data_IF_650423232963
#
_entry.id   IF_650423232963
#
_cell.length_a   1.000
_cell.length_b   1.000
_cell.length_c   1.000
_cell.angle_alpha   90.00
_cell.angle_beta   90.00
_cell.angle_gamma   90.00
#
_symmetry.space_group_name_H-M   'P 1'
#
loop_
_entity.id
_entity.type
_entity.pdbx_description
1 polymer ?
#
# COMPACT_ATOMS: atom_id res chain seq x y z
N UNK A 1 30.31 -3.73 -5.26
CA UNK A 1 29.30 -3.39 -6.48
C UNK A 1 28.47 -2.57 -5.69
N UNK A 2 27.94 -1.40 -5.59
CA UNK A 2 26.66 -0.48 -5.27
C UNK A 2 25.80 -0.89 -6.58
N UNK A 3 24.76 -1.84 -6.07
CA UNK A 3 23.73 -1.49 -7.06
C UNK A 3 22.47 -0.80 -6.66
N UNK A 4 22.21 0.23 -7.64
CA UNK A 4 21.03 1.22 -7.73
C UNK A 4 19.99 0.14 -8.71
N UNK A 5 18.68 0.00 -8.30
CA UNK A 5 18.06 -0.02 -9.21
C UNK A 5 16.53 0.97 -8.74
N UNK A 6 16.69 1.50 -10.27
CA UNK A 6 15.33 2.76 -10.05
C UNK A 6 14.06 2.04 -11.47
N UNK A 7 13.59 1.09 -11.45
CA UNK A 7 12.60 0.41 -12.07
C UNK A 7 11.96 -0.17 -11.88
N UNK A 8 10.30 1.20 -11.31
CA UNK A 8 9.74 0.54 -10.37
C UNK A 8 8.83 -0.63 -10.94
N UNK A 9 8.57 -1.04 -11.88
CA UNK A 9 7.81 -2.11 -12.00
C UNK A 9 8.89 -3.56 -11.87
N UNK A 10 9.88 -3.50 -12.67
CA UNK A 10 10.73 -4.35 -12.39
C UNK A 10 11.34 -5.47 -11.31
N UNK A 11 11.41 -4.23 -9.87
CA UNK A 11 12.34 -3.90 -9.03
C UNK A 11 11.74 -5.56 -7.90
N UNK A 12 10.97 -6.08 -8.43
CA UNK A 12 10.28 -7.59 -7.53
C UNK A 12 10.80 -8.35 -8.49
N UNK A 13 10.84 -8.31 -9.98
CA UNK A 13 11.32 -9.44 -10.54
C UNK A 13 12.83 -9.59 -10.90
N UNK A 14 13.22 -8.12 -10.56
CA UNK A 14 14.89 -8.42 -10.19
C UNK A 14 15.55 -9.42 -8.64
N UNK A 15 14.93 -7.63 -7.64
CA UNK A 15 15.24 -8.75 -6.44
C UNK A 15 15.23 -9.98 -6.39
N UNK A 16 14.19 -10.93 -7.19
CA UNK A 16 14.18 -12.18 -7.59
C UNK A 16 15.25 -12.85 -8.34
N UNK A 17 15.89 -12.09 -9.17
CA UNK A 17 16.97 -12.57 -10.18
C UNK A 17 18.52 -12.54 -9.02
N UNK A 18 18.20 -11.68 -8.09
CA UNK A 18 19.63 -11.66 -7.26
C UNK A 18 19.76 -12.81 -6.62
N UNK A 19 20.91 -13.14 -6.21
CA UNK A 19 21.69 -14.38 -5.11
C UNK A 19 22.61 -13.40 -3.98
N UNK A 20 22.11 -14.04 -3.27
CA UNK A 20 20.93 -14.29 -2.49
C UNK A 20 19.71 -13.37 -2.80
N UNK A 21 18.58 -13.97 -2.87
CA UNK A 21 16.98 -13.10 -3.58
C UNK A 21 17.11 -12.00 -2.45
N UNK A 22 16.70 -10.65 -3.23
CA UNK A 22 16.00 -9.48 -2.78
C UNK A 22 14.74 -9.25 -2.07
N UNK A 23 14.33 -8.82 -1.26
CA UNK A 23 12.64 -8.94 -1.44
C UNK A 23 12.68 -7.18 -1.32
N UNK A 24 11.60 -7.38 -2.28
CA UNK A 24 11.05 -6.35 -2.57
C UNK A 24 9.35 -6.17 -3.07
N UNK A 25 8.56 -6.21 -2.29
CA UNK A 25 7.40 -6.35 -2.49
C UNK A 25 6.81 -4.98 -3.12
N UNK A 26 6.08 -5.01 -4.25
CA UNK A 26 5.23 -4.43 -4.85
C UNK A 26 4.63 -4.85 -6.16
N UNK A 27 3.71 -4.58 -6.86
CA UNK A 27 2.85 -5.20 -7.96
C UNK A 27 2.40 -4.11 -8.83
N UNK A 28 2.49 -4.40 -10.23
CA UNK A 28 1.91 -3.17 -11.04
C UNK A 28 0.36 -3.50 -10.86
N UNK A 29 -0.29 -2.22 -11.53
CA UNK A 29 -1.90 -1.98 -11.52
C UNK A 29 -2.02 -1.03 -12.59
N UNK A 30 -3.15 -1.29 -12.93
CA UNK A 30 -3.48 -0.45 -14.20
C UNK A 30 -3.81 0.93 -14.15
N UNK A 31 -3.55 2.44 -14.56
CA UNK A 31 -3.69 3.50 -14.04
C UNK A 31 -4.29 3.89 -15.13
N UNK A 32 -5.40 5.15 -14.57
CA UNK A 32 -6.34 5.44 -15.60
C UNK A 32 -5.90 7.37 -16.02
N UNK A 33 -6.09 7.80 -17.30
CA UNK A 33 -6.22 9.40 -17.11
C UNK A 33 -6.79 9.44 -18.52
N UNK A 34 -7.45 10.30 -18.88
CA UNK A 34 -7.75 10.91 -20.21
C UNK A 34 -7.22 12.39 -20.50
N UNK A 35 -6.88 12.43 -21.80
CA UNK A 35 -6.99 13.61 -22.09
C UNK A 35 -7.28 14.56 -22.57
N UNK A 36 -7.92 15.58 -22.88
CA UNK A 36 -8.65 16.31 -24.20
C UNK A 36 -7.87 17.06 -25.32
N UNK A 37 -8.54 17.23 -26.12
CA UNK A 37 -8.04 18.31 -26.93
C UNK A 37 -7.92 20.06 -26.55
N UNK A 38 -7.50 21.00 -26.51
CA UNK A 38 -7.89 22.06 -26.85
C UNK A 38 -9.35 22.83 -26.31
N UNK A 39 -9.45 23.67 -25.22
CA UNK A 39 -10.85 23.73 -24.85
C UNK A 39 -10.35 25.01 -24.84
N UNK A 40 -11.61 26.09 -25.60
CA UNK A 40 -11.94 26.94 -25.65
C UNK A 40 -11.51 27.67 -24.05
N UNK A 41 -11.25 29.28 -23.89
CA UNK A 41 -10.79 29.83 -22.71
C UNK A 41 -10.23 28.97 -21.84
N UNK A 42 -9.74 28.10 -21.63
CA UNK A 42 -8.94 27.80 -21.15
C UNK A 42 -7.97 28.18 -20.04
N UNK A 43 -7.86 28.13 -19.04
CA UNK A 43 -6.56 29.05 -18.29
C UNK A 43 -5.46 28.05 -18.30
N UNK A 44 -4.02 28.71 -18.52
CA UNK A 44 -2.80 27.76 -18.24
C UNK A 44 -2.52 27.62 -16.55
N UNK A 45 -2.84 28.50 -16.11
CA UNK A 45 -2.61 28.61 -14.42
C UNK A 45 -3.72 27.73 -13.32
N UNK A 46 -4.58 27.31 -14.02
CA UNK A 46 -5.57 26.37 -13.74
C UNK A 46 -5.01 25.84 -12.44
N UNK A 47 -5.78 25.80 -11.21
CA UNK A 47 -4.73 24.85 -10.13
C UNK A 47 -5.15 23.45 -10.39
N UNK A 48 -4.10 22.34 -9.98
CA UNK A 48 -4.17 21.31 -9.79
C UNK A 48 -5.80 20.86 -8.67
N UNK A 49 -6.59 20.36 -9.55
CA UNK A 49 -7.61 19.79 -8.58
C UNK A 49 -7.85 18.57 -7.75
N UNK A 50 -8.09 17.97 -6.73
CA UNK A 50 -8.04 16.53 -6.34
C UNK A 50 -9.67 16.57 -5.96
N UNK A 51 -10.38 15.64 -6.42
CA UNK A 51 -11.66 15.82 -6.06
C UNK A 51 -11.94 14.56 -5.03
N UNK A 52 -11.70 13.92 -3.57
CA UNK A 52 -11.39 13.03 -2.87
C UNK A 52 -12.60 12.25 -2.67
N UNK A 53 -14.06 12.96 -2.55
CA UNK A 53 -15.14 11.98 -3.00
C UNK A 53 -15.64 11.60 -4.21
N UNK A 54 -15.38 12.21 -5.15
CA UNK A 54 -15.13 11.57 -6.72
C UNK A 54 -13.69 10.97 -7.04
N UNK A 55 -13.42 10.76 -6.10
CA UNK A 55 -12.04 10.15 -6.19
C UNK A 55 -10.90 10.33 -7.82
N UNK A 56 -10.96 11.79 -7.79
CA UNK A 56 -10.76 11.96 -9.54
C UNK A 56 -9.96 13.17 -8.87
N UNK A 57 -9.00 13.35 -10.04
CA UNK A 57 -7.97 14.70 -9.80
C UNK A 57 -8.15 15.22 -11.83
N UNK A 58 -8.00 16.43 -11.41
CA UNK A 58 -7.40 16.86 -13.08
C UNK A 58 -6.71 18.40 -12.76
N UNK A 59 -6.26 18.52 -14.28
CA UNK A 59 -5.25 19.88 -14.19
C UNK A 59 -5.23 19.95 -15.62
N UNK A 60 -4.95 21.35 -15.84
CA UNK A 60 -4.72 22.05 -17.01
C UNK A 60 -3.54 21.25 -17.93
N UNK A 61 -3.73 20.22 -19.29
CA UNK A 61 -2.99 19.94 -19.93
C UNK A 61 -2.95 20.88 -21.59
N UNK A 62 -1.66 21.06 -22.09
CA UNK A 62 -1.58 21.76 -23.42
C UNK A 62 -2.99 22.76 -23.98
N UNK A 63 -3.38 23.42 -23.22
CA UNK A 63 -4.66 24.32 -23.58
C UNK A 63 -5.97 23.29 -23.20
N UNK A 64 -5.98 21.57 -22.96
CA UNK A 64 -6.87 20.76 -22.27
C UNK A 64 -6.92 20.51 -21.18
N UNK A 65 -7.44 19.68 -20.73
CA UNK A 65 -7.46 18.85 -19.43
C UNK A 65 -7.28 17.78 -19.60
N UNK A 66 -5.89 17.12 -18.44
CA UNK A 66 -5.82 15.88 -17.96
C UNK A 66 -6.57 15.25 -16.80
N UNK A 67 -7.23 14.31 -17.00
CA UNK A 67 -8.50 13.89 -15.86
C UNK A 67 -7.93 12.54 -15.22
N UNK A 68 -8.04 12.32 -14.27
CA UNK A 68 -7.64 10.91 -14.10
C UNK A 68 -8.25 10.84 -12.60
N UNK A 69 -8.03 9.58 -12.15
CA UNK A 69 -8.55 8.73 -10.24
C UNK A 69 -8.04 7.79 -9.86
N UNK A 70 -8.35 7.24 -9.06
CA UNK A 70 -8.17 5.92 -8.28
C UNK A 70 -9.15 4.74 -8.18
N UNK A 71 -9.43 3.96 -8.97
CA UNK A 71 -10.90 3.02 -8.66
C UNK A 71 -10.83 2.68 -7.14
N UNK A 72 -12.35 2.39 -7.11
CA UNK A 72 -11.86 1.30 -5.42
C UNK A 72 -11.80 0.17 -5.57
N UNK A 73 -11.76 -0.09 -7.02
CA UNK A 73 -11.05 -1.63 -6.93
C UNK A 73 -10.10 -1.61 -8.14
N UNK A 74 -8.73 -1.44 -7.78
CA UNK A 74 -7.66 -2.00 -8.64
C UNK A 74 -7.65 -3.14 -9.48
N UNK A 75 -7.38 -2.71 -10.58
CA UNK A 75 -6.73 -3.75 -11.90
C UNK A 75 -5.52 -4.21 -11.39
N UNK A 76 -5.20 -5.19 -10.47
CA UNK A 76 -3.78 -5.60 -10.84
C UNK A 76 -3.13 -6.37 -12.70
N UNK A 77 -2.53 -5.33 -12.81
CA UNK A 77 -1.53 -5.42 -14.24
C UNK A 77 -0.25 -6.54 -14.29
N UNK A 78 -0.41 -7.38 -15.43
CA UNK A 78 1.20 -8.34 -15.46
C UNK A 78 0.86 -9.53 -14.66
N UNK A 79 -0.08 -10.14 -14.49
CA UNK A 79 -0.17 -11.35 -12.93
C UNK A 79 0.40 -12.30 -13.85
N UNK A 80 0.77 -12.45 -14.84
CA UNK A 80 1.52 -13.24 -15.71
C UNK A 80 3.02 -13.39 -15.78
N UNK A 81 3.62 -11.78 -15.41
CA UNK A 81 5.00 -11.42 -15.48
C UNK A 81 4.95 -10.00 -16.37
N UNK A 82 5.62 -9.77 -16.38
CA UNK A 82 6.14 -8.23 -17.29
C UNK A 82 6.69 -8.60 -18.70
N UNK A 83 6.66 -8.53 -19.62
CA UNK A 83 7.19 -8.77 -20.80
C UNK A 83 8.70 -8.18 -20.92
N UNK A 84 9.15 -9.26 -21.47
CA UNK A 84 10.74 -8.54 -21.37
C UNK A 84 10.94 -7.45 -22.34
N UNK A 85 10.07 -6.85 -23.50
CA UNK A 85 10.33 -6.40 -24.43
C UNK A 85 9.11 -5.21 -23.72
N UNK A 86 8.73 -4.97 -23.14
CA UNK A 86 7.54 -3.92 -22.61
C UNK A 86 8.46 -2.39 -22.20
N UNK A 87 8.32 -1.67 -22.89
CA UNK A 87 8.91 -0.60 -22.91
C UNK A 87 8.02 0.59 -23.55
N UNK A 88 7.95 1.82 -23.01
CA UNK A 88 7.17 3.16 -23.57
C UNK A 88 5.90 2.75 -24.12
N UNK A 89 4.98 0.83 -23.15
CA UNK A 89 3.66 0.95 -23.78
C UNK A 89 2.80 1.44 -22.92
N UNK A 90 1.48 0.99 -23.53
CA UNK A 90 0.57 1.47 -22.46
C UNK A 90 -0.22 -0.12 -22.54
N UNK A 91 -1.30 -0.26 -21.48
CA UNK A 91 -2.09 -1.25 -21.59
C UNK A 91 -3.32 -1.23 -22.44
N UNK A 92 -4.15 -1.77 -23.07
CA UNK A 92 -5.20 -1.82 -23.94
C UNK A 92 -6.01 -0.84 -22.86
N UNK A 93 -7.07 0.40 -23.65
CA UNK A 93 -7.78 1.22 -22.87
C UNK A 93 -9.18 0.13 -22.58
N UNK A 94 -9.76 1.13 -21.61
CA UNK A 94 -10.51 0.14 -20.48
C UNK A 94 -11.63 1.29 -19.81
N UNK A 95 -12.97 1.56 -20.70
CA UNK A 95 -13.95 2.66 -20.93
C UNK A 95 -14.66 2.15 -19.40
N UNK A 96 -15.02 0.70 -19.46
CA UNK A 96 -16.03 0.18 -18.33
C UNK A 96 -15.31 0.21 -17.34
N UNK A 97 -14.18 0.19 -17.41
CA UNK A 97 -13.67 0.04 -15.88
C UNK A 97 -13.47 1.49 -15.10
N UNK A 98 -12.79 2.53 -16.36
CA UNK A 98 -12.87 4.16 -16.21
C UNK A 98 -14.29 5.02 -15.50
N UNK A 99 -15.14 4.23 -16.26
CA UNK A 99 -16.65 4.66 -15.86
C UNK A 99 -17.00 5.18 -14.59
N UNK A 100 -16.41 4.49 -13.32
CA UNK A 100 -16.50 4.97 -11.77
C UNK A 100 -16.00 6.61 -12.11
N UNK A 101 -14.99 6.72 -12.26
CA UNK A 101 -14.19 7.77 -12.50
C UNK A 101 -14.67 8.99 -12.93
N UNK A 102 -14.93 8.52 -14.46
CA UNK A 102 -15.94 9.69 -16.13
C UNK A 102 -17.56 10.61 -15.17
N UNK A 103 -17.71 9.61 -14.02
CA UNK A 103 -19.01 10.06 -13.73
C UNK A 103 -18.79 11.27 -12.87
N UNK A 104 -17.96 11.38 -11.82
CA UNK A 104 -17.36 12.46 -10.99
C UNK A 104 -16.79 13.01 -11.52
N UNK A 105 -15.84 13.23 -12.36
CA UNK A 105 -15.39 13.89 -13.77
C UNK A 105 -16.26 15.18 -14.42
N UNK A 106 -17.32 14.67 -15.06
CA UNK A 106 -18.10 15.09 -15.66
C UNK A 106 -19.48 16.13 -14.38
N UNK A 107 -19.18 15.24 -12.94
CA UNK A 107 -20.08 15.90 -12.59
C UNK A 107 -19.32 17.52 -11.76
N UNK A 108 -17.84 17.19 -11.68
CA UNK A 108 -17.13 18.44 -11.18
C UNK A 108 -16.73 19.25 -12.30
N UNK A 109 -16.47 18.74 -13.15
CA UNK A 109 -15.80 19.94 -14.11
C UNK A 109 -16.85 19.57 -15.43
N UNK A 110 -18.09 20.26 -15.82
CA UNK A 110 -19.04 19.84 -16.35
C UNK A 110 -18.82 20.31 -17.80
N UNK A 111 -17.78 21.31 -18.28
CA UNK A 111 -16.85 21.58 -19.31
C UNK A 111 -16.27 19.89 -20.26
N UNK A 112 -16.12 19.41 -19.12
CA UNK A 112 -15.66 17.55 -19.89
C UNK A 112 -17.09 16.83 -20.86
N UNK A 113 -18.42 17.52 -20.50
CA UNK A 113 -19.04 16.62 -21.12
C UNK A 113 -19.42 17.40 -22.43
N UNK A 114 -18.67 17.98 -23.11
CA UNK A 114 -18.59 18.73 -24.61
C UNK A 114 -16.77 18.74 -24.77
N UNK A 115 -16.43 18.53 -24.12
CA UNK A 115 -14.82 18.35 -24.76
C UNK A 115 -14.83 16.82 -25.35
N UNK A 116 -13.36 17.01 -26.42
CA UNK A 116 -13.55 16.44 -27.29
C UNK A 116 -12.31 15.71 -26.61
N UNK A 117 -12.11 14.62 -26.54
CA UNK A 117 -10.99 13.12 -25.68
C UNK A 117 -10.31 13.08 -26.59
N UNK A 118 -9.00 13.37 -26.41
CA UNK A 118 -7.68 13.51 -27.17
C UNK A 118 -7.32 11.85 -27.24
N UNK A 119 -6.74 11.27 -25.86
CA UNK A 119 -6.31 9.64 -25.79
C UNK A 119 -6.63 9.53 -24.30
N UNK A 120 -7.35 7.87 -24.35
CA UNK A 120 -6.94 7.23 -22.56
C UNK A 120 -6.06 6.63 -22.56
N UNK A 121 -5.66 7.18 -21.35
CA UNK A 121 -3.76 6.49 -21.04
C UNK A 121 -4.10 4.93 -20.08
N UNK A 122 -3.99 4.31 -20.47
CA UNK A 122 -3.83 2.96 -19.59
C UNK A 122 -2.35 2.51 -18.90
N UNK A 123 -1.23 3.24 -18.12
CA UNK A 123 -0.19 2.68 -17.54
C UNK A 123 0.01 2.15 -16.44
N UNK A 124 1.01 1.18 -16.38
CA UNK A 124 0.98 0.37 -15.32
C UNK A 124 1.93 1.24 -14.00
N UNK A 125 1.33 1.60 -13.16
CA UNK A 125 2.31 1.91 -12.16
C UNK A 125 2.36 0.75 -10.73
N UNK A 126 3.55 0.98 -10.28
CA UNK A 126 3.67 -0.17 -8.76
C UNK A 126 3.22 0.69 -7.80
N UNK A 127 2.71 -1.01 -7.02
CA UNK A 127 2.58 -0.27 -5.69
C UNK A 127 2.80 -1.20 -4.46
N UNK A 128 3.30 -0.90 -3.37
CA UNK A 128 3.76 -1.76 -2.46
C UNK A 128 2.53 -2.25 -1.81
N UNK A 129 2.36 -3.10 -0.71
CA UNK A 129 1.49 -3.64 -0.19
C UNK A 129 0.44 -2.88 0.77
N UNK A 130 1.43 -1.57 0.94
CA UNK A 130 0.55 -0.69 2.13
C UNK A 130 1.19 0.74 1.84
N UNK A 131 1.19 1.07 0.41
CA UNK A 131 1.14 2.36 -0.16
C UNK A 131 2.49 3.50 -0.05
N UNK A 132 3.34 2.97 1.02
CA UNK A 132 4.71 3.60 1.36
C UNK A 132 5.39 2.86 0.24
N UNK A 133 6.24 3.90 0.27
CA UNK A 133 7.96 3.30 -0.85
C UNK A 133 8.85 2.16 -0.21
N UNK A 134 9.36 1.21 -0.98
CA UNK A 134 10.28 0.80 -0.86
C UNK A 134 11.92 1.23 -0.53
N UNK A 135 12.49 1.78 0.02
CA UNK A 135 13.50 2.94 0.40
C UNK A 135 14.65 2.01 1.14
N UNK A 136 16.10 1.93 0.92
CA UNK A 136 16.73 1.91 1.98
C UNK A 136 17.92 0.33 1.56
N UNK A 137 18.45 0.18 2.32
CA UNK A 137 19.53 -1.16 2.64
C UNK A 137 18.52 -2.24 2.57
N UNK A 138 18.96 -3.24 1.20
CA UNK A 138 18.49 -4.82 1.49
C UNK A 138 19.50 -5.73 2.64
N UNK A 139 18.09 -6.45 3.18
CA UNK A 139 19.22 -7.54 4.65
C UNK A 139 19.84 -8.33 3.77
N UNK A 140 19.65 -8.98 2.53
CA UNK A 140 20.05 -10.01 2.14
C UNK A 140 21.43 -10.07 1.42
N UNK A 141 21.49 -8.95 0.93
CA UNK A 141 22.78 -8.61 0.05
C UNK A 141 23.58 -7.18 1.01
N UNK A 142 25.34 -7.25 0.99
CA UNK A 142 25.35 -6.01 1.46
C UNK A 142 25.55 -5.04 0.08
N UNK A 143 25.53 -3.40 0.73
CA UNK A 143 25.49 -2.76 -0.74
C UNK A 143 24.21 -2.52 -1.60
N UNK A 144 22.93 -2.95 -1.30
CA UNK A 144 22.17 -3.21 -2.44
C UNK A 144 21.03 -2.15 -1.62
N UNK A 145 21.35 -1.17 -2.36
CA UNK A 145 19.89 -0.31 -1.96
C UNK A 145 18.68 -0.79 -2.75
N UNK A 146 17.49 -0.24 -2.37
CA UNK A 146 16.26 -0.15 -3.00
C UNK A 146 15.98 1.18 -3.06
N UNK A 147 14.97 1.47 -4.22
CA UNK A 147 14.04 3.10 -4.40
C UNK A 147 12.81 2.64 -5.48
N UNK A 148 12.17 2.26 -4.53
CA UNK A 148 11.06 1.69 -5.56
C UNK A 148 9.43 2.03 -4.93
N UNK A 149 8.22 1.73 -5.46
CA UNK A 149 7.42 1.13 -5.53
C UNK A 149 6.76 2.80 -4.89
N UNK A 150 7.17 3.57 -6.00
CA UNK A 150 6.57 5.55 -5.48
C UNK A 150 5.29 5.40 -5.83
N UNK A 151 4.54 4.83 -6.46
CA UNK A 151 2.99 4.31 -6.63
C UNK A 151 2.52 5.94 -6.67
N UNK A 152 2.34 6.89 -7.80
CA UNK A 152 2.05 7.58 -8.62
C UNK A 152 2.24 9.21 -7.82
N UNK A 153 3.12 9.33 -6.60
CA UNK A 153 4.34 9.98 -6.06
C UNK A 153 5.50 10.12 -6.16
N UNK A 154 5.93 9.60 -7.32
CA UNK A 154 7.63 9.11 -7.50
C UNK A 154 8.75 10.41 -7.88
N UNK A 155 7.07 11.21 -8.84
CA UNK A 155 7.64 12.42 -9.48
C UNK A 155 8.01 13.30 -8.26
N UNK A 156 6.87 13.53 -7.80
CA UNK A 156 6.98 14.79 -6.24
C UNK A 156 7.73 14.43 -5.24
N UNK A 157 7.91 12.98 -5.11
CA UNK A 157 9.27 12.57 -4.15
C UNK A 157 10.22 12.05 -4.27
N UNK A 158 10.83 12.74 -5.46
CA UNK A 158 12.35 11.76 -6.27
C UNK A 158 13.52 12.64 -5.53
N UNK A 159 13.22 14.52 -5.40
CA UNK A 159 14.54 15.01 -4.91
C UNK A 159 14.75 14.33 -3.41
N UNK A 160 13.53 13.85 -2.27
CA UNK A 160 13.24 13.74 -1.09
C UNK A 160 14.25 12.54 -1.16
N UNK A 161 13.54 11.31 -2.08
CA UNK A 161 14.09 9.76 -1.82
C UNK A 161 15.43 10.05 -2.51
N UNK A 162 16.27 10.99 -3.18
CA UNK A 162 17.52 11.29 -3.67
C UNK A 162 18.31 11.27 -2.76
N UNK A 163 17.94 12.63 -2.09
CA UNK A 163 18.90 13.11 -0.93
C UNK A 163 18.89 12.02 0.52
N UNK A 164 17.91 11.41 0.76
CA UNK A 164 17.99 10.54 1.82
C UNK A 164 18.40 9.04 1.56
N UNK A 165 18.36 8.74 0.22
CA UNK A 165 19.14 7.21 -0.26
C UNK A 165 20.64 7.03 -0.12
N UNK A 166 21.18 8.63 -0.52
CA UNK A 166 22.62 9.55 -0.49
C UNK A 166 23.48 9.30 0.59
N UNK A 167 22.24 9.46 2.01
CA UNK A 167 22.42 9.18 3.50
C UNK A 167 22.77 8.64 3.64
N UNK A 168 21.97 7.44 3.64
CA UNK A 168 21.95 5.98 3.42
C UNK A 168 22.98 5.83 3.09
N UNK A 169 23.53 5.47 1.95
CA UNK A 169 24.69 5.17 0.96
C UNK A 169 25.94 5.29 1.91
N UNK A 170 26.07 6.98 2.22
CA UNK A 170 27.87 7.81 2.62
C UNK A 170 27.69 7.99 4.19
N UNK A 171 26.42 8.01 4.74
CA UNK A 171 26.47 8.04 6.25
C UNK A 171 25.90 7.00 7.37
N UNK A 172 25.24 5.82 6.25
CA UNK A 172 24.38 4.83 6.98
C UNK A 172 23.37 4.76 7.31
N UNK A 173 23.01 5.93 7.53
CA UNK A 173 21.25 6.36 7.94
C UNK A 173 20.62 7.75 7.75
N UNK A 174 19.15 7.93 6.61
CA UNK A 174 18.91 9.13 6.80
C UNK A 174 19.07 10.01 7.62
N UNK A 175 18.77 11.57 7.46
CA UNK A 175 18.50 12.49 8.50
C UNK A 175 17.22 12.61 8.76
N UNK A 176 15.93 11.85 8.61
CA UNK A 176 14.83 11.68 8.96
C UNK A 176 14.77 10.21 9.47
N UNK A 177 13.26 10.19 10.44
CA UNK A 177 12.94 8.75 9.81
C UNK A 177 12.16 8.15 9.20
N UNK A 178 12.48 7.04 8.72
CA UNK A 178 12.00 6.76 7.50
C UNK A 178 11.75 5.47 7.29
N UNK A 179 11.39 4.78 9.01
CA UNK A 179 10.89 3.56 9.04
C UNK A 179 9.66 2.99 8.53
N UNK A 180 9.00 3.57 8.38
CA UNK A 180 7.66 3.23 7.72
C UNK A 180 7.63 3.17 6.02
N UNK A 181 9.00 3.77 5.19
CA UNK A 181 9.55 3.42 4.31
C UNK A 181 10.69 2.06 3.71
N UNK A 182 11.31 2.02 4.87
CA UNK A 182 12.51 1.23 5.20
C UNK A 182 11.77 -0.36 4.32
N UNK A 183 12.53 -0.68 4.25
CA UNK A 183 12.77 -2.18 2.88
C UNK A 183 12.64 -2.89 3.75
N UNK A 184 13.25 -2.75 4.62
CA UNK A 184 13.11 -3.97 5.89
C UNK A 184 11.98 -3.97 7.09
N UNK A 185 11.17 -3.08 6.78
CA UNK A 185 9.89 -3.61 6.98
C UNK A 185 8.92 -4.89 6.87
N UNK A 186 9.18 -4.96 5.83
CA UNK A 186 8.55 -6.61 4.80
C UNK A 186 9.22 -7.99 5.12
N UNK A 187 8.26 -8.36 5.88
CA UNK A 187 8.88 -10.23 6.37
C UNK A 187 8.42 -10.58 4.78
N UNK A 188 9.23 -12.23 4.61
CA UNK A 188 9.01 -12.69 3.59
C UNK A 188 7.60 -13.22 3.05
N UNK A 189 6.98 -13.13 3.61
CA UNK A 189 5.38 -13.37 3.53
C UNK A 189 4.95 -12.48 2.66
N UNK A 190 5.42 -11.19 2.68
CA UNK A 190 4.93 -10.29 2.05
C UNK A 190 5.58 -9.88 -0.04
N UNK A 191 6.51 -10.58 -0.02
CA UNK A 191 6.71 -11.26 -1.23
C UNK A 191 6.01 -11.82 -2.52
N UNK A 192 5.23 -12.81 -1.90
CA UNK A 192 4.13 -14.00 -2.68
C UNK A 192 3.77 -12.83 -3.71
N UNK A 193 3.83 -13.35 -4.96
CA UNK A 193 2.88 -12.71 -6.04
C UNK A 193 1.24 -12.49 -5.74
N UNK A 194 0.65 -13.80 -5.58
CA UNK A 194 -0.55 -14.05 -5.20
C UNK A 194 -1.46 -12.96 -4.22
N UNK A 195 -0.38 -12.46 -3.12
CA UNK A 195 -0.46 -11.85 -1.95
C UNK A 195 -0.61 -10.49 -2.57
N UNK A 196 0.30 -10.00 -3.31
CA UNK A 196 0.41 -8.66 -3.64
C UNK A 196 -0.58 -8.75 -4.88
N UNK A 197 -0.79 -9.10 -5.48
CA UNK A 197 -1.54 -9.08 -6.84
C UNK A 197 -2.99 -9.06 -5.94
N UNK A 198 -3.47 -9.38 -4.91
CA UNK A 198 -4.67 -9.49 -3.90
C UNK A 198 -4.79 -8.03 -3.12
N UNK A 199 -3.85 -7.97 -2.52
CA UNK A 199 -3.47 -6.51 -1.87
C UNK A 199 -3.31 -4.71 -2.30
N UNK A 200 -2.77 -5.30 -3.97
CA UNK A 200 -2.85 -4.02 -4.50
C UNK A 200 -4.07 -3.16 -4.99
N UNK A 201 -5.06 -3.92 -5.34
CA UNK A 201 -6.26 -3.98 -5.04
C UNK A 201 -7.17 -2.83 -4.44
N UNK A 202 -6.84 -3.08 -3.04
CA UNK A 202 -7.23 -1.61 -2.32
C UNK A 202 -6.55 -0.66 -1.98
N UNK A 203 -4.80 -1.17 -2.20
CA UNK A 203 -4.08 -0.32 -1.65
C UNK A 203 -3.80 1.45 -2.53
N UNK A 204 -3.83 1.02 -4.09
CA UNK A 204 -4.69 2.48 -5.03
C UNK A 204 -5.39 3.16 -5.19
N UNK A 205 -6.60 2.56 -3.97
CA UNK A 205 -7.72 3.62 -3.85
C UNK A 205 -7.75 4.42 -2.66
N UNK A 206 -5.96 4.96 -2.28
CA UNK A 206 -6.20 5.86 -1.59
C UNK A 206 -6.51 7.57 -1.45
N UNK A 207 -7.49 7.38 -2.25
CA UNK A 207 -8.46 8.81 -2.43
C UNK A 207 -9.45 8.69 -1.33
N UNK A 208 -9.52 7.59 -0.32
CA UNK A 208 -10.69 7.74 0.59
C UNK A 208 -9.64 7.66 2.35
N UNK A 209 -10.94 8.68 2.99
CA UNK A 209 -10.36 9.09 3.95
C UNK A 209 -9.53 7.70 5.25
N UNK A 210 -8.21 7.48 5.48
CA UNK A 210 -7.67 6.82 6.31
C UNK A 210 -8.00 7.15 7.81
N UNK A 211 -8.82 6.04 8.20
CA UNK A 211 -8.75 6.01 9.57
C UNK A 211 -8.09 5.66 10.81
N UNK A 212 -7.68 5.94 11.98
CA UNK A 212 -6.62 5.54 12.74
C UNK A 212 -7.10 3.86 13.00
N UNK A 213 -8.04 3.06 12.40
CA UNK A 213 -8.42 1.44 13.55
C UNK A 213 -8.67 1.02 11.82
N UNK A 214 -8.22 1.84 10.83
CA UNK A 214 -8.68 0.89 9.98
C UNK A 214 -7.54 -0.07 8.80
N UNK A 215 -8.29 -1.35 8.84
CA UNK A 215 -7.81 -2.73 8.12
C UNK A 215 -7.98 -2.86 7.16
N UNK A 216 -6.45 -3.37 6.96
CA UNK A 216 -6.62 -4.44 5.12
C UNK A 216 -7.55 -5.35 5.27
N UNK A 217 -8.18 -5.61 4.12
CA UNK A 217 -9.19 -6.62 3.99
C UNK A 217 -8.94 -7.29 2.99
N UNK A 218 -7.84 -7.24 2.28
CA UNK A 218 -7.34 -8.15 1.10
C UNK A 218 -6.24 -8.69 1.22
N UNK A 219 -5.97 -10.03 0.93
CA UNK A 219 -4.73 -10.71 0.84
C UNK A 219 -4.45 -10.80 2.67
N UNK A 220 -5.62 -11.33 3.41
CA UNK A 220 -5.04 -11.72 5.25
C UNK A 220 -5.21 -12.99 4.97
N UNK A 221 -4.95 -13.46 6.14
CA UNK A 221 -4.28 -14.92 7.08
C UNK A 221 -3.58 -15.48 6.13
N UNK A 222 -2.04 -14.34 5.88
CA UNK A 222 -1.04 -15.03 5.77
C UNK A 222 0.16 -16.21 6.52
N UNK A 223 -0.34 -15.39 7.95
CA UNK A 223 0.28 -15.97 9.24
C UNK A 223 -1.24 -16.02 10.22
N UNK A 224 -1.20 -16.44 10.84
CA UNK A 224 -1.75 -16.96 11.65
C UNK A 224 -0.86 -18.12 13.35
N UNK A 225 -1.53 -17.26 14.22
CA UNK A 225 -1.19 -18.28 15.61
C UNK A 225 -1.82 -19.88 15.84
N UNK A 226 -0.91 -20.26 16.78
CA UNK A 226 -1.35 -21.93 16.52
C UNK A 226 -2.91 -21.49 17.23
N UNK A 227 -3.28 -20.54 18.10
CA UNK A 227 -4.63 -20.35 18.44
C UNK A 227 -5.43 -19.77 17.33
N UNK A 228 -5.42 -19.10 16.74
CA UNK A 228 -6.07 -18.54 15.54
C UNK A 228 -7.45 -19.02 15.47
N UNK A 229 -7.67 -20.58 15.01
CA UNK A 229 -9.22 -21.01 15.09
C UNK A 229 -9.66 -20.72 16.26
N UNK A 230 -9.50 -21.09 17.48
CA UNK A 230 -10.21 -21.21 18.84
C UNK A 230 -9.93 -19.52 18.90
N UNK A 231 -9.28 -18.95 18.80
CA UNK A 231 -10.01 -16.99 19.23
C UNK A 231 -10.82 -16.18 18.40
N UNK A 232 -11.03 -17.18 16.86
CA UNK A 232 -11.63 -16.83 15.90
C UNK A 232 -13.27 -17.37 16.66
N UNK A 233 -13.14 -18.34 16.92
CA UNK A 233 -14.44 -19.17 18.10
C UNK A 233 -15.19 -18.11 19.44
N UNK A 234 -14.10 -17.55 19.73
CA UNK A 234 -14.49 -17.08 20.84
C UNK A 234 -14.49 -15.45 20.86
N UNK A 235 -15.06 -15.23 18.90
CA UNK A 235 -14.87 -13.96 19.05
C UNK A 235 -14.16 -12.80 18.45
N UNK A 236 -12.96 -13.31 18.20
CA UNK A 236 -11.63 -12.30 18.01
C UNK A 236 -11.91 -11.77 16.62
N UNK A 237 -11.76 -10.30 16.62
CA UNK A 237 -11.87 -9.25 15.82
C UNK A 237 -9.92 -8.98 15.73
N UNK A 238 -9.87 -9.80 14.09
CA UNK A 238 -8.13 -9.63 13.74
C UNK A 238 -7.79 -8.55 13.30
N UNK A 239 -7.20 -7.93 13.80
CA UNK A 239 -6.23 -6.82 12.84
C UNK A 239 -4.79 -7.76 12.16
N UNK A 240 -4.12 -6.92 11.21
CA UNK A 240 -2.45 -7.49 10.26
C UNK A 240 -2.04 -7.01 11.24
N UNK A 241 -0.78 -7.83 11.38
CA UNK A 241 0.74 -6.95 11.71
C UNK A 241 1.92 -7.89 11.37
N UNK A 242 2.64 -7.46 10.56
CA UNK A 242 3.91 -8.38 9.97
C UNK A 242 3.42 -9.49 9.58
N UNK A 243 2.29 -9.73 8.57
CA UNK A 243 1.72 -10.80 7.85
C UNK A 243 0.89 -11.72 8.66
N UNK A 244 1.05 -11.58 10.34
CA UNK A 244 -0.11 -12.13 11.05
C UNK A 244 -1.63 -11.55 11.14
N UNK A 245 -2.29 -12.19 11.33
CA UNK A 245 -3.66 -12.19 11.99
C UNK A 245 -3.43 -12.10 13.67
N UNK A 246 -3.62 -10.62 13.91
CA UNK A 246 -3.69 -10.04 15.88
C UNK A 246 -4.85 -10.25 16.43
N UNK A 247 -5.49 -11.04 17.16
CA UNK A 247 -6.57 -10.61 18.00
C UNK A 247 -6.55 -8.72 18.42
N UNK A 248 -7.57 -8.23 18.09
CA UNK A 248 -7.32 -6.54 18.40
C UNK A 248 -8.40 -6.20 19.81
N UNK A 249 -9.24 -7.11 19.45
CA UNK A 249 -10.09 -7.37 20.88
C UNK A 249 -11.34 -8.04 20.74
N UNK A 250 -12.65 -8.50 21.44
CA UNK A 250 -13.19 -9.39 21.34
C UNK A 250 -14.50 -8.98 21.37
N UNK A 251 -15.80 -9.70 20.55
CA UNK A 251 -17.15 -9.36 20.65
C UNK A 251 -17.94 -10.89 21.29
N UNK A 252 -18.69 -10.37 22.09
CA UNK A 252 -19.48 -10.85 22.97
C UNK A 252 -20.75 -11.35 22.01
N UNK A 253 -21.02 -11.26 20.76
CA UNK A 253 -21.69 -11.65 20.19
C UNK A 253 -21.70 -12.03 18.60
N UNK A 254 -21.92 -13.23 18.06
CA UNK A 254 -21.52 -13.69 16.63
C UNK A 254 -22.19 -13.07 15.46
N UNK A 255 -22.89 -12.29 15.84
CA UNK A 255 -23.65 -11.46 14.94
C UNK A 255 -22.95 -10.23 14.45
N UNK A 256 -22.56 -9.57 15.50
CA UNK A 256 -21.73 -8.85 15.75
C UNK A 256 -19.98 -9.02 15.10
N UNK A 257 -19.84 -10.38 15.31
CA UNK A 257 -18.49 -10.73 14.70
C UNK A 257 -19.06 -10.77 13.39
N UNK A 258 -19.64 -11.16 12.75
CA UNK A 258 -19.99 -10.79 11.44
C UNK A 258 -20.60 -9.76 10.62
N UNK A 259 -21.24 -8.81 11.56
CA UNK A 259 -21.10 -7.42 11.62
C UNK A 259 -19.96 -7.17 11.22
N UNK A 260 -19.47 -6.83 11.95
CA UNK A 260 -17.48 -6.54 11.91
C UNK A 260 -16.87 -6.79 11.17
N UNK A 261 -16.70 -7.71 10.48
CA UNK A 261 -16.11 -8.46 9.81
C UNK A 261 -17.05 -7.94 8.40
N UNK A 262 -17.80 -7.69 7.85
CA UNK A 262 -18.72 -7.37 6.35
C UNK A 262 -18.13 -5.56 6.91
N UNK A 263 -18.75 -5.25 7.85
CA UNK A 263 -18.01 -3.90 7.87
C UNK A 263 -16.84 -3.23 8.06
N UNK A 264 -15.59 -4.15 8.26
CA UNK A 264 -14.07 -3.74 7.74
C UNK A 264 -13.81 -3.92 6.63
N UNK A 265 -15.22 -4.61 5.43
CA UNK A 265 -15.10 -3.93 3.91
C UNK A 265 -15.59 -2.80 3.27
N UNK A 266 -16.62 -2.32 4.22
CA UNK A 266 -17.32 -0.99 3.92
C UNK A 266 -17.78 -0.31 4.92
N UNK A 267 -16.99 0.01 6.11
CA UNK A 267 -17.52 0.75 7.11
C UNK A 267 -16.62 2.04 7.05
N UNK A 268 -17.34 2.98 7.47
CA UNK A 268 -16.88 4.09 7.87
C UNK A 268 -16.07 4.32 9.04
N UNK A 269 -14.75 4.17 9.07
CA UNK A 269 -14.34 4.31 10.67
C UNK A 269 -14.47 5.43 11.26
N UNK A 270 -14.00 5.53 12.48
CA UNK A 270 -14.01 6.85 12.75
C UNK A 270 -13.06 7.97 13.55
N UNK A 271 -12.66 9.03 13.86
CA UNK A 271 -11.63 9.78 14.77
C UNK A 271 -12.34 10.11 16.17
N UNK A 272 -13.43 9.50 16.06
CA UNK A 272 -14.25 9.62 17.46
C UNK A 272 -13.77 8.30 18.22
N UNK A 273 -14.64 8.36 19.28
CA UNK A 273 -14.55 6.95 20.24
C UNK A 273 -14.83 5.45 18.80
N UNK A 274 -13.88 4.48 19.04
CA UNK A 274 -14.46 3.40 18.14
C UNK A 274 -15.82 2.78 19.00
N UNK A 275 -16.43 1.93 17.75
CA UNK A 275 -17.84 1.26 18.13
C UNK A 275 -17.54 -0.02 19.22
N UNK A 276 -16.02 -0.29 18.99
CA UNK A 276 -15.44 -1.70 20.00
C UNK A 276 -14.92 -1.10 21.31
N UNK A 277 -15.29 0.15 21.74
CA UNK A 277 -14.55 0.58 22.78
C UNK A 277 -14.92 0.05 24.23
N UNK A 278 -16.61 -0.46 24.31
CA UNK A 278 -17.06 -0.43 25.76
C UNK A 278 -16.24 -2.39 25.90
N UNK A 279 -16.17 -3.17 24.70
CA UNK A 279 -15.79 -4.27 24.69
C UNK A 279 -14.38 -4.37 25.03
N UNK A 280 -13.23 -2.97 24.76
CA UNK A 280 -12.10 -3.42 25.30
C UNK A 280 -12.34 -2.66 26.71
N UNK A 281 -13.04 -2.30 27.25
CA UNK A 281 -13.12 -1.52 28.53
C UNK A 281 -13.19 -2.78 29.01
N UNK A 282 -13.94 -3.97 28.87
CA UNK A 282 -14.65 -5.19 29.47
C UNK A 282 -13.56 -5.70 30.03
N UNK A 283 -12.59 -6.08 28.69
CA UNK A 283 -11.27 -6.32 28.39
C UNK A 283 -10.12 -5.97 29.22
N UNK A 284 -10.14 -4.88 29.82
CA UNK A 284 -9.36 -3.93 30.40
C UNK A 284 -9.39 -4.46 32.00
N UNK A 285 -10.82 -4.62 31.94
CA UNK A 285 -10.89 -4.87 33.88
C UNK A 285 -11.28 -6.40 33.89
N UNK A 286 -10.86 -7.32 33.05
CA UNK A 286 -11.14 -8.80 33.24
C UNK A 286 -9.07 -8.75 33.13
N UNK A 287 -8.86 -8.12 32.34
CA UNK A 287 -7.20 -8.36 32.71
C UNK A 287 -6.69 -7.64 34.06
N UNK A 288 -7.32 -6.67 34.96
CA UNK A 288 -7.04 -6.13 36.10
C UNK A 288 -7.45 -6.91 37.13
N UNK A 289 -8.44 -7.37 36.85
CA UNK A 289 -9.44 -8.06 38.40
C UNK A 289 -9.10 -9.57 38.17
N UNK A 290 -9.42 -10.36 37.08
CA UNK A 290 -8.98 -11.17 36.76
C UNK A 290 -7.70 -12.08 35.81
N UNK A 291 -8.03 -13.04 35.57
CA UNK A 291 -6.60 -13.82 34.53
C UNK A 291 -6.98 -13.60 33.16
N UNK A 292 -5.91 -13.11 32.50
CA UNK A 292 -6.55 -13.31 30.75
C UNK A 292 -5.17 -13.71 30.16
N UNK A 293 -5.49 -14.09 28.91
CA UNK A 293 -4.76 -14.67 27.98
C UNK A 293 -4.29 -14.17 26.79
N UNK A 294 -3.20 -13.46 26.48
CA UNK A 294 -2.71 -12.71 25.28
C UNK A 294 -2.16 -13.08 24.39
N UNK A 295 -2.65 -13.29 22.97
CA UNK A 295 -1.79 -13.96 22.02
C UNK A 295 -0.50 -12.94 21.36
N UNK A 296 0.44 -13.43 21.72
CA UNK A 296 2.05 -12.54 21.56
C UNK A 296 2.87 -13.33 20.19
N UNK A 297 2.34 -14.18 19.60
CA UNK A 297 2.54 -15.56 18.64
C UNK A 297 2.99 -14.06 17.42
N UNK A 298 2.87 -13.01 17.45
CA UNK A 298 3.21 -12.58 16.26
C UNK A 298 4.38 -11.29 16.91
N UNK A 299 5.03 -11.26 17.95
CA UNK A 299 6.16 -10.61 18.14
C UNK A 299 7.55 -11.76 17.56
N UNK A 300 8.33 -10.40 16.98
CA UNK A 300 9.65 -11.25 16.62
C UNK A 300 10.07 -12.34 17.80
N UNK A 301 10.74 -13.29 17.38
CA UNK A 301 11.40 -13.65 18.13
C UNK A 301 12.73 -13.89 17.99
N UNK A 302 13.71 -13.69 18.24
CA UNK A 302 15.33 -13.93 18.11
C UNK A 302 16.10 -14.44 18.69
N UNK A 303 17.03 -15.88 18.61
CA UNK A 303 17.52 -16.59 19.44
C UNK A 303 19.16 -15.97 18.64
N UNK A 304 19.86 -15.59 19.80
CA UNK A 304 21.24 -15.34 19.46
C UNK A 304 21.99 -16.37 20.55
N UNK A 305 23.05 -17.19 19.70
CA UNK A 305 24.24 -18.20 19.94
C UNK A 305 25.29 -17.68 19.82
N UNK A 306 26.03 -17.73 20.68
CA UNK A 306 27.31 -17.27 20.69
C UNK A 306 28.36 -18.51 20.72
N UNK A 307 29.21 -18.86 19.63
CA UNK A 307 29.79 -19.89 19.53
C UNK A 307 31.18 -19.95 20.66
N UNK A 308 31.74 -18.90 20.56
CA UNK A 308 32.78 -18.45 21.73
C UNK A 308 32.66 -17.42 22.18
N UNK A 309 33.78 -17.12 23.41
CA UNK A 309 33.88 -15.83 24.15
C UNK A 309 34.17 -14.66 23.11
N UNK A 310 33.35 -13.95 22.83
CA UNK A 310 33.49 -12.32 21.61
C UNK A 310 32.30 -12.06 22.92
N UNK A 311 32.84 -10.72 22.89
CA UNK A 311 31.76 -9.55 23.57
C UNK A 311 31.13 -8.88 22.56
N UNK A 312 29.38 -9.38 22.64
CA UNK A 312 28.66 -8.39 21.91
C UNK A 312 29.21 -7.10 22.39
N UNK A 313 30.19 -6.32 21.50
CA UNK A 313 30.50 -5.01 22.15
C UNK A 313 29.02 -4.36 22.42
N UNK A 314 28.66 -4.01 23.53
CA UNK A 314 28.12 -2.53 23.76
C UNK A 314 28.13 -1.65 23.62
N UNK A 315 28.13 -0.75 22.47
CA UNK A 315 28.19 0.54 21.56
C UNK A 315 26.15 0.25 21.43
#
# INVERSE_FOLDING_TARGET
>A
MVGFFLLPQWAHSLGKKSKPQVRVPLHPCEHFYITTKPIEGMDPMMPVVRDYDGLVYFREWSGGILAGGFEPVAKPAFLQGIPNDFQFGLLPDDWDHFQVLLDPILHRYPVMETANVHKMFNGPESFTPDGHWNLGAASEIKNYYVAAGMSSMGIAGAGGIGKYLTEWIIDGMPSIDLSSHDILRHVPHHNNPQFLAERVKETLGNYTLRYPTEQRYRGRKLRTSPLHTRLEVQGACFGETNAYERPMWFTNSHDDYLYNQYNSEKGKGTFGKPTFFDNVKEEYWACKEHVCLIDMSSFTKTEVKVRSTCSLSSE
#
